data_IF_528269919092
#
_entry.id   IF_528269919092
#
_cell.length_a   1.000
_cell.length_b   1.000
_cell.length_c   1.000
_cell.angle_alpha   90.00
_cell.angle_beta   90.00
_cell.angle_gamma   90.00
#
_symmetry.space_group_name_H-M   'P 1'
#
loop_
_entity.id
_entity.type
_entity.pdbx_description
1 polymer ?
#
# COMPACT_ATOMS: atom_id res chain seq x y z
N UNK A 1 -24.72 2.88 -26.87
CA UNK A 1 -25.87 2.24 -26.07
C UNK A 1 -26.28 2.34 -24.74
N UNK A 2 -26.46 3.69 -24.66
CA UNK A 2 -27.25 3.98 -23.56
C UNK A 2 -28.21 4.97 -23.48
N UNK A 3 -28.82 5.55 -22.39
CA UNK A 3 -30.05 6.62 -21.98
C UNK A 3 -29.61 7.82 -21.62
N UNK A 4 -30.16 8.99 -21.56
CA UNK A 4 -29.90 10.21 -20.99
C UNK A 4 -29.36 10.63 -19.68
N UNK A 5 -29.29 9.24 -19.09
CA UNK A 5 -28.78 8.85 -17.93
C UNK A 5 -27.70 8.01 -17.54
N UNK A 6 -27.07 7.74 -18.80
CA UNK A 6 -26.09 6.95 -18.80
C UNK A 6 -26.29 5.31 -18.26
N UNK A 7 -27.41 5.01 -18.69
CA UNK A 7 -28.36 3.47 -18.27
C UNK A 7 -28.09 2.70 -19.54
N UNK A 8 -27.22 1.82 -19.32
CA UNK A 8 -26.98 0.68 -20.83
C UNK A 8 -28.29 -0.09 -20.82
N UNK A 9 -28.54 0.11 -22.35
CA UNK A 9 -29.84 -0.52 -22.78
C UNK A 9 -30.02 -2.21 -22.99
N UNK A 10 -29.03 -2.90 -23.02
CA UNK A 10 -28.37 -3.93 -22.58
C UNK A 10 -27.90 -4.48 -21.60
N UNK A 11 -28.17 -5.98 -21.14
CA UNK A 11 -26.91 -6.03 -19.66
C UNK A 11 -25.55 -5.97 -20.10
N UNK A 12 -24.79 -5.66 -19.40
CA UNK A 12 -23.68 -5.18 -19.36
C UNK A 12 -23.14 -6.03 -18.29
N UNK A 13 -21.74 -6.99 -19.22
CA UNK A 13 -21.08 -7.46 -18.18
C UNK A 13 -20.82 -6.64 -16.45
N UNK A 14 -20.83 -8.07 -15.86
CA UNK A 14 -20.44 -7.46 -14.43
C UNK A 14 -19.39 -7.87 -13.86
N UNK A 15 -18.56 -7.16 -13.15
CA UNK A 15 -17.08 -7.18 -12.82
C UNK A 15 -17.00 -8.59 -11.84
N UNK A 16 -17.85 -8.25 -11.51
CA UNK A 16 -17.97 -10.03 -10.25
C UNK A 16 -17.67 -11.36 -11.16
N UNK A 17 -18.59 -11.35 -12.11
CA UNK A 17 -19.03 -12.48 -12.98
C UNK A 17 -17.00 -12.29 -14.06
N UNK A 18 -16.82 -10.93 -14.36
CA UNK A 18 -15.11 -11.11 -15.04
C UNK A 18 -14.20 -11.36 -13.96
N UNK A 19 -14.12 -11.59 -12.79
CA UNK A 19 -13.46 -11.74 -11.72
C UNK A 19 -13.17 -13.23 -11.55
N UNK A 20 -14.62 -13.94 -11.23
CA UNK A 20 -14.83 -15.13 -11.28
C UNK A 20 -14.43 -16.04 -12.24
N UNK A 21 -13.76 -15.43 -13.76
CA UNK A 21 -13.04 -16.44 -14.97
C UNK A 21 -11.72 -16.42 -14.32
N UNK A 22 -10.92 -15.68 -13.30
CA UNK A 22 -9.44 -16.05 -13.21
C UNK A 22 -9.10 -17.08 -12.13
N UNK A 23 -8.73 -17.44 -12.36
CA UNK A 23 -7.88 -18.72 -11.57
C UNK A 23 -7.25 -17.72 -9.93
N UNK A 24 -8.16 -18.12 -9.13
CA UNK A 24 -7.53 -17.79 -7.46
C UNK A 24 -6.53 -17.93 -7.08
N UNK A 25 -5.41 -16.65 -7.06
CA UNK A 25 -4.24 -17.35 -6.20
C UNK A 25 -4.20 -17.66 -4.92
N UNK A 26 -3.39 -18.84 -4.91
CA UNK A 26 -3.17 -19.50 -3.60
C UNK A 26 -2.14 -18.91 -2.54
N UNK A 27 -2.50 -18.19 -1.68
CA UNK A 27 -1.32 -17.42 -0.18
C UNK A 27 -0.94 -18.18 0.41
N UNK A 28 0.17 -18.64 0.44
CA UNK A 28 0.60 -19.53 1.29
C UNK A 28 0.79 -19.20 3.09
N UNK A 29 0.68 -19.46 4.05
CA UNK A 29 0.78 -18.96 5.28
C UNK A 29 1.93 -18.69 5.49
N UNK A 30 3.47 -19.06 5.39
CA UNK A 30 4.46 -18.19 5.49
C UNK A 30 4.87 -17.29 4.21
N UNK A 31 3.98 -16.80 3.66
CA UNK A 31 3.96 -15.91 2.92
C UNK A 31 3.32 -14.59 3.47
N UNK A 32 1.70 -14.76 4.08
CA UNK A 32 0.81 -14.28 4.50
C UNK A 32 1.76 -13.76 6.17
N UNK A 33 2.29 -14.74 7.02
CA UNK A 33 3.22 -14.01 7.89
C UNK A 33 4.04 -13.31 7.79
N UNK A 34 4.97 -13.93 6.87
CA UNK A 34 6.10 -12.50 6.31
C UNK A 34 5.70 -11.36 5.72
N UNK A 35 3.81 -11.29 5.08
CA UNK A 35 4.17 -9.80 4.80
C UNK A 35 3.36 -8.83 5.89
N UNK A 36 2.91 -9.63 7.11
CA UNK A 36 3.09 -9.00 8.28
C UNK A 36 4.40 -8.52 9.18
N UNK A 37 5.09 -9.21 9.07
CA UNK A 37 6.88 -9.14 9.31
C UNK A 37 7.16 -7.77 8.61
N UNK A 38 7.07 -7.77 7.72
CA UNK A 38 7.74 -6.68 6.88
C UNK A 38 6.72 -4.98 6.83
N UNK A 39 5.28 -6.06 7.25
CA UNK A 39 4.74 -4.60 7.58
C UNK A 39 4.67 -3.81 8.95
N UNK A 40 5.49 -4.68 9.72
CA UNK A 40 5.54 -4.27 11.44
C UNK A 40 4.37 -4.83 11.98
N UNK A 41 3.06 -5.69 11.33
CA UNK A 41 1.95 -6.14 11.89
C UNK A 41 2.05 -7.03 12.61
N UNK A 42 1.66 -7.36 13.57
CA UNK A 42 1.44 -8.42 14.55
C UNK A 42 0.18 -9.61 13.54
N UNK A 43 0.84 -10.82 13.31
CA UNK A 43 -0.09 -11.58 12.99
C UNK A 43 -1.19 -12.78 13.57
N UNK A 44 -2.22 -12.56 13.24
CA UNK A 44 -3.12 -13.41 14.00
C UNK A 44 -3.20 -15.08 13.96
N UNK A 45 -3.34 -15.17 14.86
CA UNK A 45 -3.20 -16.83 15.22
C UNK A 45 -3.33 -17.68 14.42
N UNK A 46 -2.78 -18.77 13.56
CA UNK A 46 -2.76 -19.67 12.91
C UNK A 46 -4.06 -20.14 12.63
N UNK A 47 -4.42 -20.97 11.58
CA UNK A 47 -5.98 -21.61 11.66
C UNK A 47 -6.83 -20.94 12.35
N UNK A 48 -6.63 -19.75 13.12
CA UNK A 48 -8.36 -18.74 13.22
C UNK A 48 -9.01 -18.53 12.10
N UNK A 49 -10.20 -18.33 12.46
CA UNK A 49 -10.98 -18.07 11.20
C UNK A 49 -10.86 -16.73 11.25
N UNK A 50 -10.34 -15.59 11.59
CA UNK A 50 -9.89 -14.29 11.53
C UNK A 50 -8.89 -14.56 10.36
N UNK A 51 -7.84 -15.62 10.80
CA UNK A 51 -6.62 -15.79 9.73
C UNK A 51 -7.27 -16.39 8.38
N UNK A 52 -8.03 -17.44 8.90
CA UNK A 52 -8.74 -17.55 7.14
C UNK A 52 -9.69 -16.18 6.58
N UNK A 53 -10.14 -15.86 6.74
CA UNK A 53 -11.08 -14.19 6.62
C UNK A 53 -9.92 -13.74 6.11
N UNK A 54 -9.47 -13.15 6.37
CA UNK A 54 -7.89 -12.31 6.08
C UNK A 54 -7.34 -12.82 4.91
N UNK A 55 -6.52 -14.32 4.83
CA UNK A 55 -6.33 -14.78 3.87
C UNK A 55 -7.33 -14.80 2.55
N UNK A 56 -8.20 -15.39 2.12
CA UNK A 56 -9.12 -14.97 1.55
C UNK A 56 -9.27 -13.43 0.70
N UNK A 57 -9.65 -12.53 1.85
CA UNK A 57 -9.47 -10.95 1.43
C UNK A 57 -8.38 -10.65 0.76
N UNK A 58 -7.07 -11.18 1.32
CA UNK A 58 -5.59 -11.11 0.57
C UNK A 58 -5.94 -11.70 -1.13
N UNK A 59 -6.39 -12.80 -0.85
CA UNK A 59 -6.58 -13.97 -2.35
C UNK A 59 -7.25 -13.15 -3.35
N UNK A 60 -8.52 -12.60 -2.83
CA UNK A 60 -9.64 -11.55 -3.92
C UNK A 60 -9.11 -10.56 -4.00
N UNK A 61 -8.26 -9.51 -3.53
CA UNK A 61 -7.42 -8.51 -3.93
C UNK A 61 -6.22 -8.67 -4.68
N UNK A 62 -5.32 -9.88 -4.33
CA UNK A 62 -4.79 -10.28 -6.03
C UNK A 62 -5.09 -10.54 -7.07
N UNK A 63 -5.98 -11.03 -6.89
CA UNK A 63 -7.19 -11.80 -8.55
C UNK A 63 -7.30 -10.25 -8.86
N UNK A 64 -7.49 -9.32 -8.76
CA UNK A 64 -7.85 -8.26 -9.00
C UNK A 64 -6.66 -7.59 -9.54
N UNK A 65 -5.78 -7.51 -8.67
CA UNK A 65 -4.53 -6.70 -9.04
C UNK A 65 -3.59 -7.81 -10.36
N UNK A 66 -3.88 -8.94 -10.41
CA UNK A 66 -3.27 -9.77 -11.23
C UNK A 66 -4.30 -9.84 -13.17
N UNK A 67 -5.82 -9.34 -12.74
CA UNK A 67 -6.58 -9.10 -14.01
C UNK A 67 -5.97 -7.69 -14.48
N UNK A 68 -4.99 -6.84 -14.06
CA UNK A 68 -4.88 -5.91 -14.93
C UNK A 68 -3.21 -6.22 -15.48
N UNK A 69 -2.44 -7.34 -14.91
CA UNK A 69 -1.50 -8.33 -16.08
C UNK A 69 -1.94 -8.02 -17.24
N UNK A 70 -2.95 -8.77 -17.35
CA UNK A 70 -3.73 -8.96 -18.98
C UNK A 70 -3.89 -7.84 -20.07
N UNK A 71 -3.72 -6.38 -19.02
CA UNK A 71 -3.70 -5.26 -20.28
C UNK A 71 -2.61 -4.92 -20.56
N UNK A 72 -2.70 -4.95 -21.83
CA UNK A 72 -1.27 -4.18 -23.42
C UNK A 72 -0.96 -3.23 -22.69
N UNK A 73 0.14 -2.95 -21.95
CA UNK A 73 1.17 -2.05 -21.73
C UNK A 73 2.30 -1.55 -22.34
N UNK A 74 2.43 -2.33 -23.50
CA UNK A 74 3.71 -2.26 -24.49
C UNK A 74 3.96 -0.78 -24.94
N UNK A 75 2.47 -0.28 -25.38
CA UNK A 75 2.84 1.51 -25.19
C UNK A 75 3.35 2.63 -24.27
N UNK A 76 3.17 1.76 -23.25
CA UNK A 76 2.50 2.91 -21.79
C UNK A 76 4.20 3.29 -21.38
N UNK A 77 4.71 4.53 -21.18
CA UNK A 77 6.40 5.04 -21.01
C UNK A 77 5.74 5.41 -19.65
N UNK A 78 6.34 4.73 -18.81
CA UNK A 78 6.39 4.86 -17.29
C UNK A 78 7.20 5.87 -16.67
N UNK A 79 6.14 6.90 -16.65
CA UNK A 79 6.40 8.42 -15.96
C UNK A 79 6.92 7.98 -15.21
N UNK A 80 8.22 8.16 -14.22
CA UNK A 80 8.94 8.08 -13.00
C UNK A 80 8.41 10.13 -12.97
N UNK A 81 8.10 10.00 -11.66
CA UNK A 81 7.49 11.41 -11.06
C UNK A 81 8.76 12.13 -11.68
N UNK A 82 8.68 13.47 -12.25
CA UNK A 82 9.78 13.94 -12.94
C UNK A 82 10.62 14.53 -11.74
N UNK A 83 11.95 14.08 -11.85
CA UNK A 83 13.20 14.75 -11.15
C UNK A 83 13.83 15.56 -11.89
N UNK A 84 13.51 15.85 -12.88
CA UNK A 84 13.56 16.70 -14.11
C UNK A 84 13.67 18.22 -13.28
N UNK A 85 11.98 18.68 -12.76
CA UNK A 85 11.42 19.82 -12.28
C UNK A 85 11.88 20.50 -11.00
N UNK A 86 12.08 19.15 -10.05
CA UNK A 86 12.64 19.39 -8.52
C UNK A 86 13.58 19.73 -8.32
N UNK A 87 14.86 19.85 -9.52
CA UNK A 87 16.34 19.91 -9.37
C UNK A 87 16.37 21.61 -9.54
N UNK A 88 15.60 22.11 -9.75
CA UNK A 88 15.47 23.97 -9.56
C UNK A 88 15.52 24.47 -7.83
N UNK A 89 14.90 23.18 -6.95
CA UNK A 89 14.65 23.64 -5.78
C UNK A 89 15.51 23.75 -4.92
N UNK A 90 16.71 22.92 -5.01
CA UNK A 90 17.86 22.09 -4.27
C UNK A 90 18.79 23.09 -4.45
N UNK A 91 19.06 24.36 -4.98
CA UNK A 91 19.80 25.07 -5.62
C UNK A 91 19.83 26.83 -5.12
N UNK A 92 19.02 26.81 -3.87
CA UNK A 92 18.99 28.07 -3.00
C UNK A 92 19.59 27.17 -1.53
N UNK A 93 20.05 26.15 -0.93
CA UNK A 93 20.14 26.19 0.43
C UNK A 93 21.42 27.11 0.85
N UNK A 94 21.32 28.60 0.51
CA UNK A 94 21.86 29.95 1.06
C UNK A 94 20.95 30.39 1.96
N UNK A 95 19.58 29.69 2.37
CA UNK A 95 18.62 30.05 3.26
C UNK A 95 17.66 28.75 3.98
N UNK A 96 18.83 28.00 4.49
CA UNK A 96 18.23 27.13 5.56
C UNK A 96 17.40 28.07 6.52
N UNK A 97 16.21 28.21 6.84
CA UNK A 97 15.68 28.88 7.72
C UNK A 97 15.50 27.81 8.57
N UNK A 98 16.33 28.09 10.02
CA UNK A 98 16.45 27.49 10.76
C UNK A 98 15.08 26.84 10.99
N UNK A 99 14.96 25.78 11.09
CA UNK A 99 13.31 24.81 11.14
C UNK A 99 13.52 25.47 12.94
N UNK A 100 12.56 25.93 13.53
CA UNK A 100 12.29 26.41 15.15
C UNK A 100 12.72 24.92 16.52
N UNK A 101 12.04 23.88 15.84
CA UNK A 101 12.39 22.60 16.59
C UNK A 101 13.49 21.93 16.08
N UNK A 102 14.22 21.77 16.77
CA UNK A 102 15.89 21.25 16.22
C UNK A 102 15.83 20.57 17.34
N UNK A 103 16.71 18.56 17.43
CA UNK A 103 17.18 18.14 18.47
C UNK A 103 15.77 17.67 19.45
N UNK A 104 16.26 18.26 20.39
CA UNK A 104 15.13 17.52 21.42
C UNK A 104 14.12 18.35 21.98
N UNK A 105 14.01 19.27 20.86
CA UNK A 105 12.64 20.19 21.26
C UNK A 105 11.48 18.91 20.25
N UNK A 106 12.03 17.90 19.61
CA UNK A 106 11.01 17.23 19.12
C UNK A 106 10.88 15.44 19.77
N UNK A 107 11.75 15.48 21.11
CA UNK A 107 11.16 14.60 22.20
C UNK A 107 9.78 14.69 23.10
N UNK A 108 8.99 15.92 22.94
CA UNK A 108 7.71 16.34 23.52
C UNK A 108 6.80 15.57 22.79
N UNK A 109 7.14 14.92 21.68
CA UNK A 109 6.12 14.62 20.46
C UNK A 109 6.34 13.05 20.72
N UNK A 110 7.30 12.62 21.44
CA UNK A 110 7.35 10.91 21.45
C UNK A 110 6.33 10.44 22.90
N UNK A 111 6.05 9.51 22.78
CA UNK A 111 5.38 8.74 23.80
C UNK A 111 6.11 8.56 24.93
N UNK A 112 7.09 7.82 24.61
CA UNK A 112 8.37 7.50 25.56
C UNK A 112 10.25 8.30 25.63
N UNK A 113 10.20 8.76 26.43
CA UNK A 113 11.51 9.31 26.78
C UNK A 113 12.47 9.16 27.59
N UNK A 114 13.48 8.95 27.68
CA UNK A 114 14.51 8.73 28.95
C UNK A 114 15.94 9.20 28.37
N UNK A 115 16.70 9.88 29.66
CA UNK A 115 17.75 10.97 29.36
C UNK A 115 18.09 11.25 28.35
N UNK A 116 16.87 12.22 27.47
CA UNK A 116 17.24 13.00 26.28
C UNK A 116 17.35 11.87 24.47
N UNK A 117 16.56 10.61 24.74
CA UNK A 117 16.69 9.88 23.96
C UNK A 117 14.86 8.87 23.32
N UNK A 118 14.80 8.89 22.67
CA UNK A 118 13.83 7.89 22.19
C UNK A 118 13.74 6.80 22.79
N UNK A 119 12.90 6.08 23.35
CA UNK A 119 13.13 4.60 24.12
C UNK A 119 11.82 3.84 23.75
N UNK A 120 12.86 2.79 22.71
CA UNK A 120 12.02 1.52 22.16
C UNK A 120 12.28 0.76 22.54
N UNK A 121 11.29 -0.65 22.89
CA UNK A 121 11.42 -1.44 23.42
C UNK A 121 12.23 -2.36 22.67
N UNK A 122 13.03 -3.20 22.96
CA UNK A 122 13.86 -4.16 22.44
C UNK A 122 13.20 -5.82 22.33
N UNK A 123 12.35 -6.12 21.66
CA UNK A 123 12.59 -7.76 21.51
C UNK A 123 13.71 -8.52 21.58
N UNK A 124 13.62 -9.53 22.72
CA UNK A 124 15.03 -10.09 22.93
C UNK A 124 14.61 -11.79 22.53
#
# INVERSE_FOLDING_TARGET
DADVDGIPFQPTWSVNELLSSYQKPVLSFATLKRLHELSALIPPTEETPKHQTLRREMEDLITLVEAVKLVDTDSVQIRRRHKAEEKKQYQSIAGIQEWESSGESLLQHAARTSDNFYVVDADK
#
